data_IF_230557020243
#
_entry.id   IF_230557020243
#
_cell.length_a   1.000
_cell.length_b   1.000
_cell.length_c   1.000
_cell.angle_alpha   90.00
_cell.angle_beta   90.00
_cell.angle_gamma   90.00
#
_symmetry.space_group_name_H-M   'P 1'
#
loop_
_entity.id
_entity.type
_entity.pdbx_description
1 polymer ?
#
# COMPACT_ATOMS: atom_id res chain seq x y z
N UNK A 1 1.31 22.10 4.17
CA UNK A 1 -0.11 21.13 3.73
C UNK A 1 0.46 19.69 4.25
N UNK A 2 -0.59 18.95 4.92
CA UNK A 2 -0.25 17.68 5.36
C UNK A 2 -0.08 16.65 4.00
N UNK A 3 1.38 16.33 4.01
CA UNK A 3 1.68 15.04 3.02
C UNK A 3 1.46 13.88 2.88
N UNK A 4 1.20 13.55 4.63
CA UNK A 4 0.37 12.06 4.51
C UNK A 4 -0.67 12.26 4.12
N UNK A 5 -1.73 13.19 4.68
CA UNK A 5 -3.14 13.29 4.59
C UNK A 5 -3.50 13.21 3.02
N UNK A 6 -2.58 13.87 2.48
CA UNK A 6 -2.62 14.01 0.72
C UNK A 6 -2.40 12.62 -0.31
N UNK A 7 -1.15 12.08 0.24
CA UNK A 7 -1.04 10.84 -0.21
C UNK A 7 -2.16 9.65 0.28
N UNK A 8 -2.66 10.06 1.16
CA UNK A 8 -3.83 8.74 1.49
C UNK A 8 -5.24 8.89 1.20
N UNK A 9 -5.49 10.40 1.30
CA UNK A 9 -6.56 10.74 0.33
C UNK A 9 -6.03 10.30 -1.67
N UNK A 10 -5.08 9.98 -2.26
CA UNK A 10 -5.76 9.79 -2.89
C UNK A 10 -5.45 8.15 -3.06
N UNK A 11 -4.59 7.80 -2.21
CA UNK A 11 -5.10 6.17 -2.25
C UNK A 11 -6.29 6.05 -1.96
N UNK A 12 -7.13 6.35 -1.50
CA UNK A 12 -8.22 6.51 -1.26
C UNK A 12 -9.27 6.43 -2.25
N UNK A 13 -9.04 7.76 -2.68
CA UNK A 13 -9.68 8.26 -4.16
C UNK A 13 -9.51 7.32 -5.22
N UNK A 14 -8.29 6.55 -5.79
CA UNK A 14 -8.46 5.87 -6.68
C UNK A 14 -7.60 4.45 -5.80
N UNK A 15 -8.82 3.64 -5.63
CA UNK A 15 -8.69 2.22 -5.29
C UNK A 15 -7.37 1.54 -6.21
N UNK A 16 -7.51 1.53 -7.81
CA UNK A 16 -7.06 0.78 -8.52
C UNK A 16 -5.49 0.84 -8.86
N UNK A 17 -5.48 2.14 -8.45
CA UNK A 17 -3.17 2.12 -8.42
C UNK A 17 -2.58 1.15 -8.45
N UNK A 18 -2.09 1.22 -9.69
CA UNK A 18 -1.57 -0.68 -9.58
C UNK A 18 0.13 -0.05 -9.57
N UNK A 19 0.70 0.83 -9.56
CA UNK A 19 2.05 1.36 -9.67
C UNK A 19 2.20 2.55 -8.65
N UNK A 20 3.56 2.51 -8.08
CA UNK A 20 4.07 3.93 -7.68
C UNK A 20 5.34 4.04 -7.88
N UNK A 21 5.85 5.01 -8.35
CA UNK A 21 7.63 5.58 -8.92
C UNK A 21 7.39 6.73 -8.10
N UNK A 22 8.69 6.71 -7.89
CA UNK A 22 10.03 8.13 -6.84
C UNK A 22 10.33 8.45 -8.37
N UNK A 23 9.66 9.95 -8.68
CA UNK A 23 10.07 10.71 -9.51
C UNK A 23 11.21 11.78 -9.16
N UNK A 24 12.26 12.52 -10.10
CA UNK A 24 12.96 13.38 -9.71
C UNK A 24 11.92 15.03 -9.62
N UNK A 25 11.87 15.64 -8.85
CA UNK A 25 11.06 16.67 -9.40
C UNK A 25 11.62 17.53 -10.70
N UNK A 26 12.47 17.23 -11.30
CA UNK A 26 13.09 17.92 -12.58
C UNK A 26 11.95 16.91 -13.67
N UNK A 27 11.67 16.09 -13.40
CA UNK A 27 10.74 14.37 -14.47
C UNK A 27 9.26 14.69 -14.01
N UNK A 28 8.89 15.39 -13.24
CA UNK A 28 7.85 16.10 -12.87
C UNK A 28 7.47 16.55 -13.42
N UNK A 29 8.02 17.74 -13.98
CA UNK A 29 6.88 18.92 -14.97
C UNK A 29 7.03 18.05 -16.61
N UNK A 30 7.68 17.38 -17.02
CA UNK A 30 7.81 16.68 -18.18
C UNK A 30 6.07 15.86 -17.83
N UNK A 31 6.13 15.02 -16.88
CA UNK A 31 4.93 14.39 -16.83
C UNK A 31 3.62 14.96 -16.96
N UNK A 32 3.54 16.45 -16.26
CA UNK A 32 2.42 17.56 -16.51
C UNK A 32 1.91 17.99 -17.22
N UNK A 33 3.18 18.33 -18.13
CA UNK A 33 3.31 18.96 -19.75
C UNK A 33 2.27 17.86 -20.80
N UNK A 34 2.53 16.82 -21.09
CA UNK A 34 2.08 15.58 -21.69
C UNK A 34 0.93 15.12 -20.70
N UNK A 35 0.39 15.72 -20.13
CA UNK A 35 -0.98 15.64 -19.28
C UNK A 35 -2.42 16.99 -19.91
N UNK A 36 -1.96 17.42 -21.32
CA UNK A 36 -3.25 18.44 -22.03
C UNK A 36 -4.69 17.66 -21.89
N UNK A 37 -5.55 17.72 -20.75
CA UNK A 37 -6.79 17.12 -20.96
C UNK A 37 -7.07 15.87 -19.99
N UNK A 38 -6.75 16.02 -18.54
CA UNK A 38 -7.80 15.22 -17.89
C UNK A 38 -7.40 15.45 -16.25
N UNK A 39 -8.12 15.23 -15.66
CA UNK A 39 -8.36 15.64 -13.94
C UNK A 39 -7.18 14.60 -13.15
N UNK A 40 -5.85 15.22 -13.65
CA UNK A 40 -4.60 14.59 -12.72
C UNK A 40 -4.36 15.20 -11.42
N UNK A 41 -4.80 15.08 -9.90
CA UNK A 41 -4.28 15.09 -8.55
C UNK A 41 -2.68 15.81 -8.74
N UNK A 42 -2.51 16.45 -9.02
CA UNK A 42 -1.26 17.34 -9.16
C UNK A 42 -1.29 18.55 -8.21
N UNK A 43 -0.31 18.45 -7.44
CA UNK A 43 -0.26 19.67 -6.35
C UNK A 43 1.18 20.52 -7.15
N UNK A 44 1.55 20.02 -8.58
CA UNK A 44 2.68 20.39 -9.28
C UNK A 44 3.89 20.41 -8.60
N UNK A 45 4.10 19.63 -7.48
CA UNK A 45 5.19 18.85 -7.05
C UNK A 45 5.61 18.36 -6.08
N UNK A 46 4.57 17.27 -5.57
CA UNK A 46 4.87 16.64 -4.82
C UNK A 46 4.04 15.53 -4.85
N UNK A 47 2.91 15.32 -5.55
CA UNK A 47 2.13 14.04 -6.14
C UNK A 47 1.81 14.37 -7.36
N UNK A 48 1.79 13.20 -8.02
CA UNK A 48 1.07 12.84 -9.56
C UNK A 48 0.34 11.70 -9.76
N UNK A 49 -0.84 12.03 -9.85
CA UNK A 49 -1.49 10.59 -10.55
C UNK A 49 -2.18 10.44 -11.88
N UNK A 50 -2.31 9.67 -12.33
CA UNK A 50 -3.14 9.61 -13.77
C UNK A 50 -2.74 8.18 -13.96
N UNK A 51 -3.83 7.25 -14.98
CA UNK A 51 -3.75 6.14 -15.36
C UNK A 51 -3.86 4.99 -14.24
N UNK A 52 -4.36 5.08 -13.25
CA UNK A 52 -4.18 4.24 -11.95
C UNK A 52 -2.52 4.11 -11.54
N UNK A 53 -1.13 5.17 -12.20
CA UNK A 53 0.02 5.59 -11.66
C UNK A 53 -0.21 6.67 -10.60
N UNK A 54 0.58 6.24 -9.44
CA UNK A 54 0.96 7.28 -9.06
C UNK A 54 2.45 7.44 -8.38
N UNK A 55 3.04 8.93 -9.40
CA UNK A 55 4.48 9.17 -8.49
C UNK A 55 4.54 10.24 -7.51
N UNK A 56 5.24 9.79 -6.91
CA UNK A 56 5.55 10.89 -5.38
C UNK A 56 7.28 11.53 -5.65
N UNK A 57 7.47 12.27 -5.67
CA UNK A 57 8.56 12.88 -5.52
C UNK A 57 9.44 12.61 -4.98
N UNK A 58 10.60 12.95 -5.07
CA UNK A 58 11.97 11.52 -4.16
C UNK A 58 12.46 12.75 -3.01
N UNK A 59 11.99 14.14 -3.47
CA UNK A 59 12.56 15.27 -2.28
C UNK A 59 11.18 15.04 -1.00
N UNK A 60 9.95 14.62 -1.20
CA UNK A 60 9.05 14.31 -0.55
C UNK A 60 9.09 12.82 0.24
N UNK A 61 9.91 11.69 -0.27
CA UNK A 61 9.70 10.89 -0.08
C UNK A 61 10.57 10.83 1.79
N UNK A 62 11.39 11.70 2.34
CA UNK A 62 11.68 11.00 3.65
C UNK A 62 10.95 12.00 4.68
N UNK A 63 10.67 13.07 4.34
CA UNK A 63 9.19 13.74 4.93
C UNK A 63 8.19 12.86 5.41
N UNK A 64 7.64 12.37 4.16
CA UNK A 64 6.59 11.44 3.87
C UNK A 64 6.60 10.27 4.48
N UNK A 65 7.93 9.35 4.72
CA UNK A 65 8.25 8.18 5.05
C UNK A 65 8.01 8.68 6.52
N UNK A 66 8.30 9.65 7.66
CA UNK A 66 8.50 10.34 8.79
C UNK A 66 7.86 10.23 9.39
N UNK A 67 6.31 10.84 8.58
CA UNK A 67 5.06 11.30 9.10
C UNK A 67 4.03 9.94 9.10
N UNK A 68 4.32 8.79 7.94
CA UNK A 68 3.46 7.73 8.13
C UNK A 68 4.25 7.04 9.03
N UNK A 69 5.26 6.88 9.40
CA UNK A 69 6.12 5.89 10.78
C UNK A 69 5.20 6.39 11.99
N UNK A 70 5.56 7.89 11.99
CA UNK A 70 4.82 8.38 13.24
C UNK A 70 3.36 7.81 13.29
N UNK A 71 2.59 8.56 12.34
CA UNK A 71 1.51 8.08 12.18
C UNK A 71 1.31 6.45 12.86
N UNK A 72 1.57 5.47 11.81
CA UNK A 72 2.07 4.04 12.15
C UNK A 72 2.26 3.74 13.99
N UNK A 73 3.28 4.33 14.41
CA UNK A 73 3.50 4.09 15.83
C UNK A 73 1.79 4.76 16.74
N UNK A 74 1.80 5.83 16.69
CA UNK A 74 0.78 6.21 17.34
C UNK A 74 -0.68 5.16 17.29
N UNK A 75 -1.12 4.78 15.82
CA UNK A 75 -1.97 4.00 15.97
C UNK A 75 -1.79 2.68 16.52
N UNK A 76 -0.81 2.09 16.21
CA UNK A 76 -0.37 1.26 16.71
C UNK A 76 -0.34 1.15 18.53
N UNK A 77 0.03 2.20 18.97
CA UNK A 77 0.04 2.30 20.42
C UNK A 77 -1.44 2.59 20.76
N UNK A 78 -2.14 2.81 20.28
CA UNK A 78 -3.52 3.40 20.37
C UNK A 78 -4.18 2.19 20.61
N UNK A 79 -4.36 0.91 19.61
CA UNK A 79 -4.61 -0.16 19.68
C UNK A 79 -4.70 -1.21 20.58
N UNK A 80 -3.27 -0.79 20.61
CA UNK A 80 -2.66 -2.28 22.32
C UNK A 80 -3.32 -1.82 23.15
N UNK A 81 -3.47 -0.26 23.46
CA UNK A 81 -3.84 0.38 24.57
C UNK A 81 -5.51 0.20 25.01
N UNK A 82 -6.39 0.62 24.06
CA UNK A 82 -7.74 -0.01 23.94
C UNK A 82 -8.23 -1.63 23.95
N UNK A 83 -7.62 -2.34 23.27
CA UNK A 83 -7.70 -3.57 23.42
C UNK A 83 -8.31 -4.15 21.81
N UNK A 84 -9.62 -4.60 22.22
CA UNK A 84 -11.06 -5.23 21.24
C UNK A 84 -11.95 -4.38 21.36
N UNK A 85 -12.01 -3.47 21.83
CA UNK A 85 -13.31 -2.73 22.20
C UNK A 85 -12.85 -1.33 21.28
N UNK A 86 -12.46 -1.12 20.59
CA UNK A 86 -12.36 0.09 19.65
C UNK A 86 -12.70 -0.03 18.38
N UNK A 87 -13.67 0.25 18.14
CA UNK A 87 -14.20 0.29 16.53
C UNK A 87 -13.43 1.63 15.88
N UNK A 88 -12.94 1.33 14.41
CA UNK A 88 -12.22 1.87 13.69
C UNK A 88 -10.20 2.20 14.19
N UNK A 89 -10.43 1.69 15.22
CA UNK A 89 -8.39 1.63 15.38
C UNK A 89 -8.08 0.59 14.45
N UNK A 90 -8.65 -0.22 14.15
CA UNK A 90 -7.77 -1.10 13.15
C UNK A 90 -7.92 -0.24 11.62
N UNK A 91 -8.99 0.17 11.28
CA UNK A 91 -8.63 1.27 10.28
C UNK A 91 -7.49 2.31 10.05
N UNK A 92 -7.22 2.50 11.14
CA UNK A 92 -5.85 3.51 10.91
C UNK A 92 -4.72 2.84 11.11
N UNK A 93 -4.57 2.23 11.58
CA UNK A 93 -3.73 1.02 11.61
C UNK A 93 -3.24 0.47 9.87
N UNK A 94 -4.39 -0.01 9.75
CA UNK A 94 -3.83 -0.83 8.26
C UNK A 94 -3.78 0.89 7.58
N UNK A 95 -4.76 1.71 7.67
CA UNK A 95 -4.41 3.04 6.28
C UNK A 95 -2.99 3.60 6.65
N UNK A 96 -2.58 3.62 7.74
CA UNK A 96 -1.23 4.43 7.71
C UNK A 96 0.11 3.26 7.94
N UNK A 97 -0.40 2.11 7.76
CA UNK A 97 0.49 0.89 7.55
C UNK A 97 0.69 0.48 5.77
N UNK A 98 -0.36 0.76 5.20
CA UNK A 98 -0.41 0.69 3.77
C UNK A 98 0.15 2.10 3.52
N UNK A 99 0.20 3.29 3.61
CA UNK A 99 1.02 4.57 3.33
C UNK A 99 2.19 4.22 3.54
N UNK A 100 2.80 3.85 4.62
CA UNK A 100 4.04 3.29 5.61
C UNK A 100 5.18 2.12 4.13
N UNK A 101 4.21 1.32 3.99
CA UNK A 101 4.73 0.09 3.45
C UNK A 101 5.09 0.37 1.95
N UNK A 102 4.30 1.14 1.26
CA UNK A 102 4.79 1.41 0.07
C UNK A 102 5.93 2.38 0.09
N UNK A 103 6.50 2.82 0.91
CA UNK A 103 7.39 3.77 1.11
C UNK A 103 8.51 2.96 1.89
N UNK A 104 8.37 1.91 2.28
CA UNK A 104 9.48 1.09 2.93
C UNK A 104 8.73 0.13 2.89
N UNK A 105 9.13 -1.26 2.09
CA UNK A 105 8.47 -2.35 1.61
C UNK A 105 8.37 -3.83 2.27
N UNK A 106 9.94 -3.50 3.11
CA UNK A 106 10.45 -4.45 4.24
C UNK A 106 10.58 -3.94 5.74
N UNK A 107 9.16 -2.94 6.15
CA UNK A 107 9.26 -2.77 7.30
C UNK A 107 8.17 -3.80 8.27
N UNK A 108 9.14 -4.70 8.82
CA UNK A 108 8.56 -5.98 9.28
C UNK A 108 7.27 -5.91 10.18
N UNK A 109 7.66 -4.72 11.18
CA UNK A 109 6.55 -4.55 12.33
C UNK A 109 5.08 -3.72 11.32
N UNK A 110 5.31 -3.23 10.39
CA UNK A 110 3.59 -2.80 9.77
C UNK A 110 2.81 -4.33 9.40
N UNK A 111 4.23 -4.90 8.45
CA UNK A 111 3.50 -6.48 8.01
C UNK A 111 2.75 -7.05 9.45
N UNK A 112 3.70 -7.38 9.93
CA UNK A 112 3.04 -8.35 11.67
C UNK A 112 1.95 -8.00 12.39
N UNK A 113 1.59 -5.86 12.27
CA UNK A 113 0.20 -5.67 12.37
C UNK A 113 -0.29 -5.66 11.92
N UNK A 114 -0.29 -5.87 10.48
CA UNK A 114 -1.45 -6.02 9.95
C UNK A 114 -1.86 -7.23 9.77
N UNK A 115 -0.91 -8.32 9.96
CA UNK A 115 -1.72 -9.61 10.03
C UNK A 115 -2.24 -9.95 11.37
N UNK A 116 -1.58 -8.88 12.60
CA UNK A 116 -2.14 -9.14 13.82
C UNK A 116 -3.82 -9.01 13.86
N UNK A 117 -4.36 -7.53 13.08
CA UNK A 117 -5.49 -7.33 12.65
C UNK A 117 -6.39 -7.76 11.75
N UNK A 118 -5.82 -8.47 10.69
CA UNK A 118 -6.49 -9.35 9.95
C UNK A 118 -6.76 -11.17 10.79
N UNK A 119 -5.70 -11.42 11.31
CA UNK A 119 -6.07 -12.38 11.82
C UNK A 119 -7.56 -12.40 13.24
N UNK A 120 -7.37 -11.08 13.64
CA UNK A 120 -8.44 -11.13 14.67
C UNK A 120 -9.75 -10.92 14.03
N UNK A 121 -9.79 -10.03 13.01
CA UNK A 121 -11.35 -10.02 12.41
C UNK A 121 -11.57 -11.17 11.20
N UNK A 122 -10.82 -12.01 11.13
CA UNK A 122 -11.24 -13.04 10.22
C UNK A 122 -12.07 -12.84 8.68
N UNK A 123 -12.14 -11.28 8.68
CA UNK A 123 -12.78 -11.41 7.20
C UNK A 123 -12.16 -12.04 5.90
N UNK A 124 -12.76 -12.11 5.21
CA UNK A 124 -12.20 -12.68 3.91
C UNK A 124 -11.65 -11.63 2.57
N UNK A 125 -12.70 -10.17 2.58
CA UNK A 125 -12.14 -9.28 2.30
C UNK A 125 -11.39 -8.73 2.72
N UNK A 126 -11.07 -8.60 4.23
CA UNK A 126 -9.28 -8.20 4.84
C UNK A 126 -8.05 -8.95 4.12
N UNK A 127 -7.99 -9.99 3.74
CA UNK A 127 -6.98 -10.95 3.25
C UNK A 127 -6.78 -10.36 1.84
N UNK A 128 -7.99 -10.41 1.14
CA UNK A 128 -8.11 -9.73 -0.37
C UNK A 128 -7.08 -8.52 -0.51
N UNK A 129 -7.42 -7.55 0.57
CA UNK A 129 -7.08 -6.27 0.46
C UNK A 129 -5.50 -6.33 0.66
N UNK A 130 -4.77 -7.22 1.47
CA UNK A 130 -3.92 -7.74 1.65
C UNK A 130 -2.89 -8.49 0.95
N UNK A 131 -3.67 -8.96 -0.49
CA UNK A 131 -2.81 -9.58 -1.31
C UNK A 131 -3.30 -8.39 -2.72
N UNK A 132 -3.63 -7.30 -2.87
CA UNK A 132 -3.87 -6.17 -3.46
C UNK A 132 -2.73 -5.20 -2.78
N UNK A 133 -2.51 -4.80 -1.72
CA UNK A 133 -1.71 -4.51 -1.50
C UNK A 133 -0.26 -4.68 -1.43
N UNK A 134 -0.12 -5.97 -0.87
CA UNK A 134 1.39 -6.66 -1.53
C UNK A 134 1.54 -6.87 -2.98
N UNK A 135 0.60 -6.74 -3.71
CA UNK A 135 0.74 -6.51 -5.19
C UNK A 135 1.67 -5.45 -6.06
N UNK A 136 0.92 -4.50 -5.29
CA UNK A 136 1.27 -2.65 -5.44
C UNK A 136 2.51 -2.82 -4.60
N UNK A 137 3.11 -3.22 -3.13
CA UNK A 137 4.45 -3.13 -3.40
C UNK A 137 5.42 -3.53 -3.66
N UNK A 138 4.91 -4.94 -4.36
CA UNK A 138 5.77 -5.67 -5.57
C UNK A 138 5.89 -4.66 -6.96
N UNK A 139 5.31 -4.38 -7.25
CA UNK A 139 4.99 -3.22 -8.66
C UNK A 139 6.25 -2.37 -8.27
N UNK A 140 6.30 -1.82 -7.37
CA UNK A 140 7.40 -0.74 -6.74
C UNK A 140 8.73 -1.15 -6.41
N UNK A 141 8.85 -2.49 -5.46
CA UNK A 141 9.55 -2.86 -4.94
C UNK A 141 10.28 -4.69 -5.23
N UNK A 142 9.99 -5.23 -6.75
CA UNK A 142 9.95 -6.70 -7.11
C UNK A 142 10.39 -7.81 -5.90
N UNK A 143 11.75 -7.48 -5.51
CA UNK A 143 12.91 -7.78 -4.54
C UNK A 143 12.45 -7.57 -3.07
N UNK A 144 11.07 -7.53 -2.61
CA UNK A 144 11.18 -7.56 -0.98
C UNK A 144 10.52 -8.89 -0.70
N UNK A 145 11.36 -9.50 0.05
CA UNK A 145 11.18 -10.42 1.22
C UNK A 145 10.41 -10.81 2.05
N UNK A 146 9.90 -9.51 2.67
CA UNK A 146 8.83 -9.12 3.01
C UNK A 146 7.03 -9.38 2.54
N UNK A 147 7.69 -8.52 1.53
CA UNK A 147 5.69 -8.68 0.95
C UNK A 147 5.48 -10.31 0.00
N UNK A 148 6.59 -11.30 -0.02
CA UNK A 148 6.73 -12.31 -0.75
C UNK A 148 6.01 -13.39 0.39
N UNK A 149 6.62 -13.13 1.50
CA UNK A 149 6.67 -13.85 2.65
C UNK A 149 5.09 -13.22 3.36
N UNK A 150 4.33 -12.12 3.41
CA UNK A 150 3.41 -11.74 3.41
C UNK A 150 2.18 -12.20 2.64
N UNK A 151 2.63 -12.64 1.14
CA UNK A 151 1.44 -13.46 0.25
C UNK A 151 1.67 -14.48 0.63
N UNK A 152 2.01 -15.32 0.95
CA UNK A 152 1.99 -16.74 1.01
C UNK A 152 1.57 -16.78 2.48
N UNK A 153 1.88 -16.07 3.41
CA UNK A 153 0.69 -15.75 4.66
C UNK A 153 -0.63 -15.73 4.41
N UNK A 154 -1.08 -15.26 3.50
CA UNK A 154 -2.02 -14.58 3.23
C UNK A 154 -2.80 -16.15 2.63
N UNK A 155 -2.27 -16.44 1.54
CA UNK A 155 -2.66 -17.48 0.44
C UNK A 155 -3.45 -19.01 1.73
N UNK A 156 -2.00 -19.17 2.45
CA UNK A 156 -2.08 -19.92 3.48
C UNK A 156 -3.10 -19.99 4.71
N UNK A 157 -3.43 -18.89 5.19
CA UNK A 157 -4.57 -18.41 6.00
C UNK A 157 -6.00 -18.60 4.99
N UNK A 158 -6.39 -18.49 4.10
CA UNK A 158 -7.45 -18.47 3.19
C UNK A 158 -7.91 -19.83 2.56
N UNK A 159 -6.72 -20.71 2.22
CA UNK A 159 -7.22 -22.29 2.15
C UNK A 159 -7.95 -23.15 2.93
N UNK A 160 -8.77 -23.60 2.00
CA UNK A 160 -9.83 -24.39 2.91
C UNK A 160 -11.35 -23.19 3.03
N UNK A 161 -11.08 -21.87 3.37
CA UNK A 161 -12.30 -20.87 3.71
C UNK A 161 -12.25 -20.36 2.73
N UNK A 162 -11.68 -20.26 1.35
CA UNK A 162 -12.20 -19.33 -0.11
C UNK A 162 -12.58 -20.45 -0.91
N UNK A 163 -13.29 -20.10 -1.28
CA UNK A 163 -14.13 -20.64 -2.58
C UNK A 163 -13.19 -20.87 -4.40
N UNK A 164 -13.11 -19.33 -4.46
CA UNK A 164 -11.84 -18.58 -5.13
C UNK A 164 -10.60 -19.28 -5.44
N UNK A 165 -10.21 -20.27 -4.51
CA UNK A 165 -8.39 -20.65 -4.26
C UNK A 165 -8.21 -20.51 -5.64
N UNK A 166 -8.45 -21.27 -6.48
CA UNK A 166 -7.75 -21.81 -7.70
C UNK A 166 -7.78 -20.21 -8.45
N UNK A 167 -8.47 -19.77 -8.40
CA UNK A 167 -8.26 -18.61 -9.32
C UNK A 167 -7.53 -17.30 -8.95
N UNK A 168 -7.49 -17.13 -7.26
CA UNK A 168 -6.27 -16.99 -6.90
C UNK A 168 -4.90 -17.02 -6.92
N UNK A 169 -4.71 -18.81 -6.86
CA UNK A 169 -3.26 -19.15 -7.30
C UNK A 169 -3.13 -18.81 -8.94
N UNK A 170 -4.48 -18.84 -10.14
CA UNK A 170 -3.82 -17.94 -11.15
C UNK A 170 -3.60 -16.74 -11.49
N UNK A 171 -3.75 -15.79 -10.50
CA UNK A 171 -3.54 -14.52 -10.43
C UNK A 171 -2.17 -14.56 -9.33
N UNK A 172 -1.98 -15.25 -9.03
CA UNK A 172 -0.67 -15.59 -8.46
C UNK A 172 0.88 -15.93 -9.17
N UNK A 173 0.38 -16.99 -10.15
CA UNK A 173 1.21 -17.56 -10.93
C UNK A 173 1.65 -16.54 -12.25
N UNK A 174 0.67 -15.37 -12.30
CA UNK A 174 0.10 -14.34 -13.48
C UNK A 174 1.35 -13.41 -13.26
N UNK A 175 1.24 -13.26 -11.69
CA UNK A 175 1.89 -11.67 -10.92
C UNK A 175 3.36 -12.10 -10.59
N UNK A 176 3.95 -13.69 -10.51
CA UNK A 176 5.05 -13.91 -10.33
C UNK A 176 5.89 -14.10 -11.56
N UNK A 177 4.89 -14.04 -13.03
CA UNK A 177 5.63 -14.10 -14.29
C UNK A 177 5.79 -12.68 -14.75
N UNK A 178 5.07 -11.56 -14.33
CA UNK A 178 4.54 -10.55 -14.54
C UNK A 178 6.08 -9.52 -13.85
N UNK A 179 6.42 -10.34 -12.54
CA UNK A 179 7.44 -9.54 -11.80
C UNK A 179 8.98 -10.24 -12.26
N UNK A 180 8.85 -11.57 -12.65
CA UNK A 180 10.25 -12.02 -13.03
C UNK A 180 10.64 -11.46 -14.76
N UNK A 181 10.10 -10.85 -15.01
CA UNK A 181 10.46 -10.46 -16.76
C UNK A 181 10.67 -8.86 -16.61
N UNK A 182 10.53 -8.35 -15.25
CA UNK A 182 11.21 -6.99 -14.84
C UNK A 182 12.89 -7.35 -14.73
#
# INVERSE_FOLDING_TARGET
>A
MDLLLQFQHILESDPLIDEIGFVHPTQFAMLTEDSTGDAAISDGTTFWSRDHKLGVSTQAVLPLYNAAKRAFIAAMEEYKRLGDGGDGLESEVMKHSKALLLLSSDFGTAWNSRKLVVSKKQQLSMYMGELLLSALVLSCSPKSDQAWSHRRWVIKSITGKCSALQEILGKESELVEKIAEV
#
